data_IF_136408964390
#
_entry.id   IF_136408964390
#
_cell.length_a   1.000
_cell.length_b   1.000
_cell.length_c   1.000
_cell.angle_alpha   90.00
_cell.angle_beta   90.00
_cell.angle_gamma   90.00
#
_symmetry.space_group_name_H-M   'P 1'
#
loop_
_entity.id
_entity.type
_entity.pdbx_description
1 polymer ?
#
# COMPACT_ATOMS: atom_id res chain seq x y z
N UNK A 1 31.22 -1.97 12.89
CA UNK A 1 30.60 -1.26 11.38
C UNK A 1 30.53 -2.47 10.62
N UNK A 2 29.93 -3.30 10.32
CA UNK A 2 29.01 -4.31 9.79
C UNK A 2 28.24 -3.45 8.70
N UNK A 3 28.65 -3.10 7.75
CA UNK A 3 27.09 -2.79 6.70
C UNK A 3 26.04 -3.76 6.19
N UNK A 4 24.81 -3.45 6.88
CA UNK A 4 24.26 -4.31 6.40
C UNK A 4 24.23 -4.78 4.81
N UNK A 5 24.13 -6.06 4.48
CA UNK A 5 24.03 -6.43 3.02
C UNK A 5 22.92 -6.07 2.34
N UNK A 6 22.44 -5.30 1.40
CA UNK A 6 21.03 -5.14 1.11
C UNK A 6 20.62 -6.22 0.63
N UNK A 7 19.20 -6.77 0.80
CA UNK A 7 18.51 -8.47 1.13
C UNK A 7 18.22 -8.67 -0.65
N UNK A 8 18.67 -7.95 -1.38
CA UNK A 8 17.94 -8.19 -2.82
C UNK A 8 18.87 -8.55 -3.55
N UNK A 9 20.48 -8.68 -2.63
CA UNK A 9 22.13 -9.05 -3.04
C UNK A 9 22.40 -10.57 -2.48
N UNK A 10 21.07 -10.84 -1.77
CA UNK A 10 21.35 -12.48 -1.14
C UNK A 10 20.26 -13.20 -1.78
N UNK A 11 19.02 -12.17 -2.57
CA UNK A 11 18.04 -13.40 -2.85
C UNK A 11 18.39 -13.82 -4.17
N UNK A 12 18.47 -15.24 -4.49
CA UNK A 12 18.06 -16.06 -5.68
C UNK A 12 17.06 -16.63 -6.21
N UNK A 13 16.23 -16.40 -6.59
CA UNK A 13 15.71 -17.06 -7.45
C UNK A 13 15.64 -18.65 -7.94
N UNK A 14 14.78 -19.29 -7.17
CA UNK A 14 15.07 -20.85 -7.56
C UNK A 14 13.72 -21.25 -8.43
N UNK A 15 12.95 -20.16 -9.03
CA UNK A 15 11.94 -20.43 -10.12
C UNK A 15 12.67 -20.31 -11.21
N UNK A 16 13.73 -19.61 -11.43
CA UNK A 16 14.59 -19.57 -12.75
C UNK A 16 14.89 -20.43 -13.78
N UNK A 17 15.37 -21.88 -12.63
CA UNK A 17 15.72 -23.12 -13.67
C UNK A 17 14.63 -23.92 -14.20
N UNK A 18 13.32 -23.73 -13.41
CA UNK A 18 12.06 -24.53 -13.93
C UNK A 18 10.80 -24.69 -15.33
N UNK A 19 11.15 -23.51 -15.80
CA UNK A 19 10.11 -22.86 -16.87
C UNK A 19 10.88 -22.29 -18.33
N UNK A 20 12.18 -22.64 -18.47
CA UNK A 20 12.70 -21.87 -19.70
C UNK A 20 12.13 -23.18 -20.75
N UNK A 21 10.86 -22.48 -21.57
CA UNK A 21 10.87 -22.83 -22.63
C UNK A 21 11.19 -21.76 -23.35
N UNK A 22 12.62 -22.94 -24.40
CA UNK A 22 13.19 -22.04 -25.10
C UNK A 22 11.80 -21.37 -26.47
N UNK A 23 12.09 -20.12 -26.81
CA UNK A 23 11.05 -19.91 -28.44
C UNK A 23 12.05 -19.04 -28.79
N UNK A 24 12.61 -19.60 -30.20
CA UNK A 24 13.58 -18.75 -31.32
C UNK A 24 12.42 -18.00 -31.45
N UNK A 25 12.75 -16.54 -31.79
CA UNK A 25 12.34 -15.68 -32.91
C UNK A 25 12.94 -14.17 -33.03
N UNK A 26 13.65 -14.26 -33.89
CA UNK A 26 14.09 -13.21 -34.40
C UNK A 26 13.95 -11.39 -34.22
N UNK A 27 15.05 -10.53 -34.52
CA UNK A 27 15.29 -9.14 -34.33
C UNK A 27 14.06 -8.39 -34.88
N UNK A 28 12.60 -8.16 -34.14
CA UNK A 28 12.22 -6.45 -34.72
C UNK A 28 12.17 -5.43 -33.41
N UNK A 29 12.17 -4.16 -34.14
CA UNK A 29 12.42 -2.77 -33.24
C UNK A 29 11.75 -3.27 -32.15
N UNK A 30 12.29 -2.56 -31.17
CA UNK A 30 12.04 -2.93 -29.59
C UNK A 30 10.48 -2.31 -29.83
N UNK A 31 9.68 -3.09 -29.69
CA UNK A 31 8.22 -2.63 -29.48
C UNK A 31 7.95 -1.68 -28.37
N UNK A 32 7.63 -0.73 -28.85
CA UNK A 32 7.26 0.46 -27.30
C UNK A 32 6.09 -0.31 -26.59
N UNK A 33 6.07 -0.41 -25.09
CA UNK A 33 5.00 -0.59 -24.29
C UNK A 33 4.68 0.49 -23.35
N UNK A 34 3.31 0.29 -23.08
CA UNK A 34 3.05 1.46 -22.17
C UNK A 34 2.60 0.79 -20.59
N UNK A 35 3.33 0.58 -19.62
CA UNK A 35 2.84 0.09 -18.68
C UNK A 35 2.03 1.00 -17.20
N UNK A 36 0.53 0.30 -16.83
CA UNK A 36 0.15 1.68 -15.85
C UNK A 36 0.37 0.96 -14.58
N UNK A 37 1.03 1.53 -14.22
CA UNK A 37 1.30 1.26 -12.60
C UNK A 37 0.63 1.60 -11.38
N UNK A 38 -0.02 1.37 -10.57
CA UNK A 38 -0.78 2.13 -9.55
C UNK A 38 -0.06 1.80 -8.25
N UNK A 39 0.20 3.28 -7.57
CA UNK A 39 0.41 3.27 -6.16
C UNK A 39 -0.44 4.19 -4.98
N UNK A 40 0.12 3.82 -3.90
CA UNK A 40 -0.60 4.49 -2.59
C UNK A 40 0.02 5.64 -2.26
N UNK A 41 -0.99 7.26 -2.47
CA UNK A 41 0.01 8.35 -2.26
C UNK A 41 -0.40 9.24 -1.28
N UNK A 42 0.06 9.66 -0.68
CA UNK A 42 -1.10 11.05 0.44
C UNK A 42 -1.69 11.82 0.30
N UNK A 43 -2.16 12.34 -1.54
CA UNK A 43 -2.67 13.46 -1.92
C UNK A 43 -4.23 13.09 -2.18
N UNK A 44 -4.30 11.42 -2.46
CA UNK A 44 -5.40 11.09 -2.70
C UNK A 44 -6.64 10.50 -2.06
N UNK A 45 -7.88 11.24 -1.51
CA UNK A 45 -9.05 10.19 -0.63
C UNK A 45 -9.01 8.64 -1.36
N UNK A 46 -9.04 8.46 -2.74
CA UNK A 46 -8.89 7.50 -3.95
C UNK A 46 -7.46 6.33 -3.46
N UNK A 47 -7.65 5.68 -1.90
CA UNK A 47 -6.51 4.27 -1.77
C UNK A 47 -6.84 3.35 -3.08
N UNK A 48 -5.09 3.73 -3.67
CA UNK A 48 -5.11 2.48 -4.78
C UNK A 48 -5.96 3.27 -6.33
N UNK A 49 -5.79 4.23 -6.37
CA UNK A 49 -5.94 4.91 -7.29
C UNK A 49 -5.47 5.69 -8.26
N UNK A 50 -4.65 6.08 -7.47
CA UNK A 50 -3.31 6.53 -8.03
C UNK A 50 -2.50 5.81 -9.44
N UNK A 51 -1.80 6.41 -10.33
CA UNK A 51 -1.17 5.91 -11.18
C UNK A 51 -0.04 6.33 -12.08
N UNK A 52 0.83 6.06 -12.84
CA UNK A 52 1.88 6.39 -13.62
C UNK A 52 1.67 5.26 -14.69
N UNK A 53 1.65 5.68 -16.00
CA UNK A 53 1.93 5.64 -17.42
C UNK A 53 3.53 5.60 -17.23
N UNK A 54 3.91 4.38 -17.77
CA UNK A 54 5.49 4.15 -18.11
C UNK A 54 5.72 3.58 -19.29
N UNK A 55 6.40 4.34 -19.80
CA UNK A 55 7.11 4.20 -21.23
C UNK A 55 8.43 3.21 -21.20
N UNK A 56 8.27 1.97 -21.98
CA UNK A 56 9.68 1.02 -21.49
C UNK A 56 9.22 0.30 -23.04
N UNK A 57 10.46 -0.55 -22.85
CA UNK A 57 10.33 -1.59 -23.69
C UNK A 57 10.69 -2.96 -23.67
N UNK A 58 11.18 -4.31 -24.00
CA UNK A 58 10.93 -5.24 -23.80
C UNK A 58 11.73 -5.62 -22.66
N UNK A 59 13.21 -5.20 -22.88
CA UNK A 59 14.59 -5.35 -22.29
C UNK A 59 14.75 -4.18 -20.90
N UNK A 60 13.46 -3.29 -20.74
CA UNK A 60 13.59 -2.36 -19.85
C UNK A 60 13.38 -3.52 -17.92
N UNK A 61 13.92 -3.56 -17.44
CA UNK A 61 14.43 -3.95 -16.01
C UNK A 61 12.85 -3.37 -15.45
N UNK A 62 12.25 -4.31 -14.31
CA UNK A 62 11.62 -3.68 -13.54
C UNK A 62 11.96 -2.51 -12.51
N UNK A 63 13.26 -2.42 -12.49
CA UNK A 63 14.19 -1.83 -11.51
C UNK A 63 14.04 -0.77 -11.96
N UNK A 64 14.21 -0.29 -13.49
CA UNK A 64 14.49 0.83 -13.93
C UNK A 64 12.98 1.78 -14.23
N UNK A 65 11.83 0.35 -14.05
CA UNK A 65 9.98 1.35 -13.94
C UNK A 65 9.96 1.26 -12.62
N UNK A 66 10.50 1.07 -11.77
CA UNK A 66 10.50 1.33 -10.41
C UNK A 66 11.05 2.99 -10.12
N UNK A 67 11.98 2.74 -10.48
CA UNK A 67 13.14 4.00 -10.21
C UNK A 67 12.35 5.48 -10.69
N UNK A 68 11.94 5.00 -12.13
CA UNK A 68 11.14 6.08 -13.23
C UNK A 68 9.82 6.57 -12.08
N UNK A 69 9.09 6.08 -11.60
CA UNK A 69 7.78 5.93 -10.89
C UNK A 69 8.38 7.15 -9.84
N UNK A 70 9.25 6.33 -8.64
CA UNK A 70 10.08 6.89 -8.38
C UNK A 70 10.10 8.50 -7.79
N UNK A 71 11.27 8.39 -8.70
CA UNK A 71 11.65 9.64 -9.72
C UNK A 71 11.29 10.96 -10.22
N UNK A 72 9.98 10.42 -10.39
CA UNK A 72 8.82 11.53 -11.24
C UNK A 72 8.22 12.37 -10.57
N UNK A 73 8.06 12.47 -8.91
CA UNK A 73 7.45 13.81 -8.03
C UNK A 73 6.44 12.73 -7.94
N UNK A 74 5.69 11.99 -8.62
CA UNK A 74 3.91 11.28 -8.46
C UNK A 74 3.43 10.96 -7.30
N UNK A 75 4.32 10.11 -6.65
CA UNK A 75 4.53 9.31 -5.60
C UNK A 75 4.65 10.13 -4.37
N UNK A 76 5.47 11.49 -4.28
CA UNK A 76 5.83 11.84 -3.66
C UNK A 76 7.42 12.66 -3.64
N UNK A 77 7.70 13.63 -3.15
CA UNK A 77 8.97 14.46 -3.03
C UNK A 77 9.90 13.85 -2.54
N UNK A 78 10.96 13.85 -2.98
CA UNK A 78 12.22 13.30 -1.76
C UNK A 78 12.33 11.96 -1.18
N UNK A 79 11.93 11.13 -1.82
CA UNK A 79 11.92 9.59 -1.66
C UNK A 79 13.84 9.35 -1.45
N UNK A 80 14.36 8.83 -0.08
CA UNK A 80 15.60 8.31 0.16
C UNK A 80 15.23 6.86 0.07
N UNK A 81 14.33 6.15 0.58
CA UNK A 81 14.03 4.82 0.79
C UNK A 81 13.69 3.74 -0.86
N UNK A 82 14.29 4.26 -1.84
CA UNK A 82 14.21 3.42 -2.62
C UNK A 82 13.68 2.09 -2.79
N UNK A 83 15.05 1.50 -2.20
CA UNK A 83 14.81 0.24 -1.79
C UNK A 83 14.00 -0.61 -1.15
N UNK A 84 13.23 -0.26 -0.74
CA UNK A 84 12.23 -0.68 0.05
C UNK A 84 10.87 -0.61 -0.76
N UNK A 85 10.74 -0.75 -2.15
CA UNK A 85 9.58 -0.40 -3.09
C UNK A 85 9.92 -2.09 -4.31
N UNK A 86 8.81 -2.38 -4.39
CA UNK A 86 8.94 -3.70 -4.90
C UNK A 86 7.91 -3.46 -6.11
N UNK A 87 7.77 -4.13 -7.12
CA UNK A 87 6.69 -3.97 -7.74
C UNK A 87 5.71 -5.23 -7.81
N UNK A 88 4.66 -5.16 -7.92
CA UNK A 88 3.85 -6.80 -7.23
C UNK A 88 2.65 -6.61 -8.63
N UNK A 89 2.68 -7.86 -9.48
CA UNK A 89 1.50 -8.18 -10.64
C UNK A 89 0.26 -8.81 -9.82
N UNK A 90 -0.94 -8.15 -9.63
CA UNK A 90 -1.96 -8.97 -9.69
C UNK A 90 -2.86 -9.14 -10.68
N UNK A 91 -3.58 -10.69 -10.57
CA UNK A 91 -4.62 -10.48 -11.31
C UNK A 91 -5.66 -10.30 -10.77
N UNK A 92 -6.81 -9.32 -11.53
CA UNK A 92 -7.77 -9.01 -10.95
C UNK A 92 -9.55 -9.97 -10.60
N UNK A 93 -9.33 -10.93 -11.21
CA UNK A 93 -10.43 -11.70 -11.14
C UNK A 93 -10.09 -13.23 -10.25
N UNK A 94 -8.78 -13.55 -9.87
CA UNK A 94 -8.17 -14.50 -8.78
C UNK A 94 -7.45 -14.08 -7.67
N UNK A 95 -6.83 -14.94 -7.05
CA UNK A 95 -6.21 -14.36 -5.99
C UNK A 95 -4.34 -14.63 -6.42
N UNK A 96 -4.42 -14.91 -7.85
CA UNK A 96 -2.67 -14.81 -8.19
C UNK A 96 -2.54 -13.55 -8.14
N UNK A 97 -1.16 -13.75 -7.30
CA UNK A 97 -0.03 -12.86 -6.98
C UNK A 97 1.49 -13.04 -7.49
N UNK A 98 2.20 -11.96 -7.90
CA UNK A 98 3.50 -12.31 -8.23
C UNK A 98 4.18 -10.94 -8.17
N UNK A 99 5.31 -11.23 -7.43
CA UNK A 99 6.12 -10.25 -6.93
C UNK A 99 7.28 -10.01 -7.51
N UNK A 100 7.65 -9.38 -8.72
CA UNK A 100 8.36 -9.29 -9.91
C UNK A 100 9.60 -8.87 -9.41
N UNK A 101 11.07 -9.58 -9.66
CA UNK A 101 12.06 -9.12 -9.34
C UNK A 101 12.10 -7.70 -9.83
N UNK A 102 13.55 -7.23 -9.64
CA UNK A 102 14.21 -5.96 -9.86
C UNK A 102 14.86 -6.35 -11.50
N UNK A 103 15.17 -7.25 -11.35
CA UNK A 103 16.22 -7.78 -12.65
C UNK A 103 15.23 -8.32 -13.39
N UNK A 104 14.30 -9.02 -13.68
CA UNK A 104 13.33 -9.63 -14.44
C UNK A 104 13.33 -8.08 -15.71
N UNK A 105 13.02 -8.40 -16.96
CA UNK A 105 13.01 -7.35 -17.71
C UNK A 105 11.46 -7.57 -18.21
N UNK A 106 10.66 -6.78 -19.11
CA UNK A 106 9.38 -6.87 -19.02
C UNK A 106 9.39 -7.84 -20.04
N UNK A 107 10.06 -8.03 -20.98
CA UNK A 107 9.73 -9.54 -21.56
C UNK A 107 9.77 -10.09 -21.00
N UNK A 108 10.74 -10.90 -20.00
CA UNK A 108 10.16 -11.96 -18.84
C UNK A 108 8.85 -12.14 -18.34
N UNK A 109 8.86 -11.00 -17.60
CA UNK A 109 6.93 -10.81 -16.99
C UNK A 109 6.22 -11.04 -18.13
N UNK A 110 5.91 -11.07 -19.39
CA UNK A 110 4.72 -10.86 -20.35
C UNK A 110 4.71 -12.65 -20.65
N UNK A 111 6.04 -13.22 -20.79
CA UNK A 111 6.29 -14.30 -21.34
C UNK A 111 6.05 -15.17 -20.13
N UNK A 112 6.42 -15.01 -18.85
CA UNK A 112 6.34 -15.96 -17.69
C UNK A 112 4.66 -16.13 -16.91
N UNK A 113 3.98 -14.55 -17.25
CA UNK A 113 2.66 -13.92 -16.13
C UNK A 113 2.08 -13.40 -16.76
N UNK A 114 1.89 -12.63 -17.73
CA UNK A 114 1.05 -11.78 -18.42
C UNK A 114 0.05 -12.63 -19.07
N UNK A 115 0.92 -13.31 -20.32
CA UNK A 115 0.38 -14.36 -21.08
C UNK A 115 -0.35 -15.71 -20.76
N UNK A 116 -0.59 -15.85 -19.19
CA UNK A 116 -1.42 -16.58 -18.33
C UNK A 116 -3.00 -15.98 -18.87
N UNK A 117 -3.03 -14.86 -18.79
CA UNK A 117 -4.74 -14.12 -19.00
C UNK A 117 -4.48 -13.17 -19.85
N UNK A 118 -5.70 -12.33 -19.69
CA UNK A 118 -5.63 -10.94 -21.24
C UNK A 118 -4.87 -9.88 -19.94
N UNK A 119 -4.53 -9.40 -20.73
CA UNK A 119 -3.52 -7.95 -20.55
C UNK A 119 -4.18 -6.86 -19.52
N UNK A 120 -5.75 -6.74 -19.97
CA UNK A 120 -6.83 -5.83 -19.48
C UNK A 120 -6.92 -6.39 -17.87
N UNK A 121 -6.74 -7.77 -17.12
CA UNK A 121 -6.94 -8.60 -16.47
C UNK A 121 -5.72 -8.33 -15.40
N UNK A 122 -4.77 -8.16 -15.83
CA UNK A 122 -3.49 -7.74 -14.78
C UNK A 122 -3.44 -6.75 -14.19
N UNK A 123 -3.01 -5.91 -13.08
CA UNK A 123 -2.58 -4.70 -12.70
C UNK A 123 -1.21 -4.93 -11.58
N UNK A 124 -0.36 -3.39 -12.37
CA UNK A 124 0.74 -3.10 -11.25
C UNK A 124 0.35 -2.68 -10.89
N UNK A 125 1.18 -2.69 -9.34
CA UNK A 125 1.35 -2.50 -7.80
C UNK A 125 2.15 -2.08 -7.52
N UNK A 126 2.92 -0.34 -7.15
CA UNK A 126 4.06 -0.48 -6.49
C UNK A 126 4.02 -0.37 -5.30
N UNK A 127 4.73 -0.62 -4.74
CA UNK A 127 4.43 -1.11 -2.76
C UNK A 127 5.61 -1.51 -2.13
N UNK A 128 5.64 -1.27 -1.21
CA UNK A 128 6.57 -0.95 -0.20
C UNK A 128 6.74 -2.58 0.36
N UNK A 129 7.81 -3.38 0.52
CA UNK A 129 7.85 -5.19 0.64
C UNK A 129 8.92 -4.95 1.37
N UNK A 130 10.15 -4.78 0.86
CA UNK A 130 11.24 -4.56 1.73
C UNK A 130 10.99 -3.37 3.19
N UNK A 131 11.14 -3.95 4.26
CA UNK A 131 11.30 -3.32 5.49
C UNK A 131 12.35 -2.63 5.90
N UNK A 132 12.73 -1.57 6.95
CA UNK A 132 14.17 -1.61 7.34
C UNK A 132 13.92 -1.75 8.68
N UNK A 133 14.67 -2.07 9.40
CA UNK A 133 14.47 -2.85 10.86
C UNK A 133 13.78 -2.48 11.85
N UNK A 134 13.90 -0.96 11.96
CA UNK A 134 12.65 0.54 12.72
C UNK A 134 12.50 1.13 11.57
N UNK A 135 10.91 0.75 11.25
CA UNK A 135 9.81 1.50 9.92
C UNK A 135 9.59 2.49 10.63
N UNK A 136 9.51 2.93 11.57
CA UNK A 136 9.15 4.34 11.91
C UNK A 136 10.31 5.27 12.27
N UNK A 137 11.86 5.23 12.59
CA UNK A 137 12.47 6.01 12.62
C UNK A 137 12.84 6.00 11.82
N UNK A 138 13.37 4.87 10.59
CA UNK A 138 13.56 5.09 9.40
C UNK A 138 12.98 6.21 8.09
N UNK A 139 11.69 5.99 8.48
CA UNK A 139 10.71 6.42 7.45
C UNK A 139 10.59 8.07 7.57
N UNK A 140 10.57 8.18 8.97
CA UNK A 140 10.37 9.23 9.78
C UNK A 140 11.36 11.08 8.76
N UNK A 141 12.71 10.13 8.12
CA UNK A 141 13.33 10.96 7.44
C UNK A 141 13.42 10.99 6.21
N UNK A 142 12.05 9.72 5.00
CA UNK A 142 11.87 10.11 4.39
C UNK A 142 9.67 10.31 4.66
N UNK A 143 9.53 11.54 4.07
CA UNK A 143 7.65 11.61 4.70
C UNK A 143 6.87 10.95 3.46
N UNK A 144 7.41 10.98 2.40
CA UNK A 144 6.64 10.77 1.20
C UNK A 144 6.52 8.66 1.42
N UNK A 145 8.02 8.46 1.93
CA UNK A 145 8.17 6.58 2.19
C UNK A 145 6.87 6.45 3.35
N UNK A 146 6.64 7.23 4.23
CA UNK A 146 5.97 6.67 5.73
C UNK A 146 4.69 7.08 5.20
N UNK A 147 3.65 8.04 4.82
CA UNK A 147 2.80 7.94 4.32
C UNK A 147 2.40 7.35 2.87
N UNK A 148 3.20 6.50 2.38
CA UNK A 148 2.74 5.73 1.46
C UNK A 148 2.95 4.43 2.25
N UNK A 149 3.41 4.03 3.02
CA UNK A 149 3.59 2.77 3.88
C UNK A 149 2.37 2.66 4.96
N UNK A 150 1.87 3.90 5.36
CA UNK A 150 0.99 3.64 6.16
C UNK A 150 -0.32 3.54 5.56
N UNK A 151 -0.09 4.34 4.12
CA UNK A 151 -1.59 4.51 3.72
C UNK A 151 -1.77 3.16 2.57
N UNK A 152 -0.35 1.87 2.32
CA UNK A 152 -0.85 1.11 2.15
C UNK A 152 -1.35 -0.21 3.08
N UNK A 153 -0.28 -0.14 4.22
CA UNK A 153 -0.63 -0.93 4.93
C UNK A 153 -2.39 -0.33 5.45
N UNK A 154 -3.13 0.59 5.47
CA UNK A 154 -4.20 1.12 5.62
C UNK A 154 -5.51 0.46 4.80
N UNK A 155 -4.91 0.63 3.66
CA UNK A 155 -5.67 0.10 2.71
C UNK A 155 -5.95 -1.80 2.54
N UNK A 156 -4.81 -2.03 2.82
CA UNK A 156 -4.85 -3.86 3.38
C UNK A 156 -5.41 -4.17 4.53
N UNK A 157 -5.49 -3.11 5.49
CA UNK A 157 -6.32 -3.57 7.05
C UNK A 157 -8.06 -2.91 6.51
N UNK A 158 -8.36 -2.20 5.56
CA UNK A 158 -9.62 -1.95 4.81
C UNK A 158 -9.91 -3.30 4.58
N UNK A 159 -9.31 -3.74 3.62
CA UNK A 159 -9.61 -4.52 2.48
C UNK A 159 -9.61 -5.83 3.35
N UNK A 160 -8.89 -6.57 3.83
CA UNK A 160 -8.88 -7.67 4.69
C UNK A 160 -9.18 -7.87 5.72
N UNK A 161 -9.03 -7.13 6.88
CA UNK A 161 -9.14 -7.63 8.24
C UNK A 161 -9.91 -6.52 9.31
N UNK A 162 -10.32 -5.50 8.38
CA UNK A 162 -11.87 -4.79 9.09
C UNK A 162 -12.64 -5.20 9.32
N UNK A 163 -13.40 -6.15 8.23
CA UNK A 163 -14.77 -6.54 8.72
C UNK A 163 -14.94 -7.66 9.73
N UNK A 164 -13.55 -8.16 10.29
CA UNK A 164 -13.22 -9.09 11.54
C UNK A 164 -12.69 -8.97 12.59
N UNK A 165 -12.20 -7.65 13.26
CA UNK A 165 -12.19 -7.23 14.34
C UNK A 165 -12.89 -6.29 14.73
N UNK A 166 -12.24 -6.57 16.30
CA UNK A 166 -13.53 -6.01 17.11
C UNK A 166 -13.98 -4.51 17.02
N UNK A 167 -14.93 -4.20 17.52
CA UNK A 167 -15.19 -3.18 16.81
C UNK A 167 -14.59 -1.74 17.84
N UNK A 168 -14.82 -1.90 19.15
CA UNK A 168 -13.64 -1.09 19.75
C UNK A 168 -12.27 -0.81 18.88
N UNK A 169 -11.63 -1.46 18.35
CA UNK A 169 -9.98 -1.41 17.46
C UNK A 169 -10.88 -0.95 16.35
N UNK A 170 -11.93 -1.29 15.45
CA UNK A 170 -12.29 -0.33 14.34
C UNK A 170 -12.41 0.89 14.29
N UNK A 171 -13.39 1.02 15.76
CA UNK A 171 -13.22 2.73 16.25
C UNK A 171 -12.30 3.28 16.50
N UNK A 172 -11.33 2.89 17.41
CA UNK A 172 -10.11 3.45 17.40
C UNK A 172 -8.89 3.43 16.40
N UNK A 173 -9.18 2.72 15.30
CA UNK A 173 -8.51 3.05 14.10
C UNK A 173 -8.70 4.07 13.37
N UNK A 174 -10.39 3.72 13.55
CA UNK A 174 -11.04 5.28 12.26
C UNK A 174 -10.88 6.19 12.65
N UNK A 175 -10.84 6.60 14.17
CA UNK A 175 -10.73 7.87 14.41
C UNK A 175 -8.97 8.20 14.87
N UNK A 176 -8.57 7.19 14.51
CA UNK A 176 -7.00 8.04 14.18
C UNK A 176 -7.18 8.41 12.70
N UNK A 177 -7.55 7.85 11.60
CA UNK A 177 -7.43 7.99 10.71
C UNK A 177 -8.04 9.71 10.42
N UNK A 178 -9.17 9.44 11.44
CA UNK A 178 -10.08 11.40 11.15
C UNK A 178 -9.05 11.97 11.25
N UNK A 179 -8.13 11.68 12.32
CA UNK A 179 -7.45 12.84 13.14
C UNK A 179 -6.08 13.17 12.44
N UNK A 180 -5.68 12.31 11.59
CA UNK A 180 -4.54 12.29 10.61
C UNK A 180 -5.18 12.84 9.49
N UNK A 181 -5.91 12.76 8.64
CA UNK A 181 -6.51 13.26 7.70
C UNK A 181 -6.96 14.94 7.90
N UNK A 182 -7.77 14.97 9.05
CA UNK A 182 -8.01 16.33 9.57
C UNK A 182 -7.05 17.02 10.09
N UNK A 183 -5.44 17.12 9.88
CA UNK A 183 -4.72 17.25 10.93
C UNK A 183 -4.48 18.87 11.31
N UNK A 184 -5.18 20.13 10.71
CA UNK A 184 -5.52 21.10 11.06
C UNK A 184 -6.76 21.44 11.46
N UNK A 185 -7.65 20.47 12.16
CA UNK A 185 -8.93 20.61 12.98
C UNK A 185 -8.47 20.74 14.48
N UNK A 186 -9.72 21.45 15.16
CA UNK A 186 -9.32 21.62 16.28
C UNK A 186 -9.72 20.18 16.97
N UNK A 187 -9.25 20.13 18.14
CA UNK A 187 -9.33 18.97 18.72
C UNK A 187 -10.98 18.51 18.85
N UNK A 188 -11.74 19.75 19.46
CA UNK A 188 -13.08 19.71 20.12
C UNK A 188 -14.38 19.49 18.71
N UNK A 189 -13.09 20.00 17.37
CA UNK A 189 -14.39 20.06 15.98
C UNK A 189 -15.52 19.23 15.76
N UNK A 190 -15.12 17.86 16.38
CA UNK A 190 -16.42 16.92 16.01
C UNK A 190 -17.55 16.77 17.09
N UNK A 191 -17.14 17.56 18.03
CA UNK A 191 -18.43 17.77 18.80
C UNK A 191 -19.81 18.44 18.05
N UNK A 192 -19.49 19.81 17.42
CA UNK A 192 -20.31 20.30 16.82
C UNK A 192 -21.12 19.38 15.52
N UNK A 193 -22.56 19.37 15.57
CA UNK A 193 -23.59 18.27 14.77
C UNK A 193 -23.32 18.74 13.50
N UNK A 194 -23.07 20.10 13.00
CA UNK A 194 -22.61 20.37 11.62
C UNK A 194 -21.72 19.84 11.43
N UNK A 195 -20.45 19.88 12.01
CA UNK A 195 -19.23 19.73 11.58
C UNK A 195 -19.06 17.87 11.19
N UNK A 196 -19.45 17.20 12.38
CA UNK A 196 -19.94 15.83 12.01
C UNK A 196 -20.37 15.21 10.65
N UNK A 197 -21.91 16.27 10.32
CA UNK A 197 -22.71 16.16 9.26
C UNK A 197 -21.57 16.46 8.02
N UNK A 198 -20.95 17.12 7.97
CA UNK A 198 -20.01 17.70 6.80
C UNK A 198 -19.25 16.58 6.60
N UNK A 199 -18.43 16.75 7.78
CA UNK A 199 -17.47 14.82 7.20
C UNK A 199 -18.11 14.08 6.34
N UNK A 200 -19.18 13.30 7.40
CA UNK A 200 -20.57 12.23 6.62
C UNK A 200 -20.69 12.45 5.16
N UNK A 201 -21.36 13.96 4.78
CA UNK A 201 -21.69 14.06 3.60
C UNK A 201 -20.62 14.38 2.08
N UNK A 202 -19.62 14.82 2.83
CA UNK A 202 -18.51 15.33 1.50
C UNK A 202 -17.26 14.39 1.41
N UNK A 203 -17.32 13.65 2.50
CA UNK A 203 -16.35 12.53 3.06
C UNK A 203 -16.77 11.40 2.98
N UNK A 204 -17.60 10.59 3.68
CA UNK A 204 -18.33 9.46 4.08
C UNK A 204 -17.81 8.60 5.29
N UNK A 205 -18.30 8.47 6.07
CA UNK A 205 -17.64 7.44 6.50
C UNK A 205 -17.01 5.93 6.32
N UNK A 206 -17.30 5.63 5.23
CA UNK A 206 -16.78 4.29 4.72
C UNK A 206 -15.37 4.63 4.31
N UNK A 207 -15.34 6.00 4.20
CA UNK A 207 -13.29 5.97 4.51
C UNK A 207 -12.59 5.95 5.46
N UNK A 208 -13.21 5.79 6.43
CA UNK A 208 -13.21 5.83 7.88
C UNK A 208 -13.21 4.35 8.65
N UNK A 209 -14.27 4.03 8.22
CA UNK A 209 -14.77 2.66 9.62
C UNK A 209 -15.48 1.74 8.34
N UNK A 210 -15.37 0.42 8.51
CA UNK A 210 -15.58 -0.73 7.74
C UNK A 210 -17.23 -0.55 7.70
N UNK A 211 -17.79 -1.19 6.59
CA UNK A 211 -19.57 -0.88 6.91
C UNK A 211 -20.36 -2.15 7.80
N UNK A 212 -19.12 -3.38 8.21
CA UNK A 212 -19.75 -4.05 9.38
C UNK A 212 -20.04 -3.39 10.48
N UNK A 213 -18.90 -2.21 10.92
CA UNK A 213 -19.13 -1.28 12.34
C UNK A 213 -19.94 -0.65 11.89
N UNK A 214 -20.67 0.38 10.89
CA UNK A 214 -21.53 1.17 10.42
C UNK A 214 -22.99 0.49 10.74
N UNK A 215 -23.12 -0.92 9.93
CA UNK A 215 -24.06 -1.09 9.75
C UNK A 215 -24.54 -1.66 11.11
N UNK A 216 -23.93 -2.28 11.94
CA UNK A 216 -24.51 -3.04 13.73
C UNK A 216 -24.92 -1.69 14.47
N UNK A 217 -25.22 -0.96 14.02
CA UNK A 217 -25.69 0.04 15.10
C UNK A 217 -26.36 1.57 14.30
N UNK A 218 -26.95 2.06 15.45
CA UNK A 218 -28.04 3.06 14.82
C UNK A 218 -26.84 4.19 14.34
N UNK A 219 -27.02 5.38 13.24
CA UNK A 219 -26.51 6.30 12.93
C UNK A 219 -26.40 7.04 14.21
N UNK A 220 -26.98 7.64 15.27
CA UNK A 220 -27.25 8.52 16.21
C UNK A 220 -26.00 7.81 16.73
N UNK A 221 -26.40 6.45 17.38
CA UNK A 221 -25.29 5.83 18.17
C UNK A 221 -23.64 5.60 17.91
N UNK A 222 -23.76 5.27 16.82
CA UNK A 222 -22.52 5.40 15.87
C UNK A 222 -21.20 6.87 16.00
N UNK A 223 -22.68 7.57 15.52
CA UNK A 223 -21.85 9.38 15.68
C UNK A 223 -21.42 9.77 16.60
N UNK A 224 -22.13 9.23 18.16
CA UNK A 224 -21.77 8.91 19.99
C UNK A 224 -20.56 8.87 20.15
N UNK A 225 -20.46 7.45 19.14
CA UNK A 225 -19.22 6.82 19.82
C UNK A 225 -18.02 7.10 18.97
N UNK A 226 -18.36 7.61 17.83
CA UNK A 226 -17.19 7.88 16.95
C UNK A 226 -16.54 9.20 17.81
N UNK A 227 -17.91 10.24 18.15
CA UNK A 227 -17.03 12.10 18.70
C UNK A 227 -16.54 11.35 20.02
N UNK A 228 -17.03 10.60 21.05
CA UNK A 228 -16.26 10.05 22.50
C UNK A 228 -14.85 9.26 21.78
N UNK A 229 -14.77 8.64 21.20
CA UNK A 229 -13.66 8.41 20.77
C UNK A 229 -12.50 8.59 20.11
N UNK A 230 -12.72 10.22 19.47
CA UNK A 230 -12.13 10.97 19.01
C UNK A 230 -11.11 12.03 19.83
N UNK A 231 -11.84 11.97 20.96
CA UNK A 231 -11.09 12.90 21.71
C UNK A 231 -9.89 12.71 22.20
N UNK A 232 -9.83 10.74 22.92
CA UNK A 232 -8.59 10.59 23.13
C UNK A 232 -7.53 10.54 22.22
N UNK A 233 -8.19 10.47 20.85
CA UNK A 233 -6.56 10.77 19.94
C UNK A 233 -6.19 12.28 19.46
N UNK A 234 -7.51 13.62 19.97
CA UNK A 234 -7.65 14.61 19.02
C UNK A 234 -6.93 15.41 19.14
N UNK A 235 -5.53 15.63 20.13
CA UNK A 235 -4.33 16.44 20.17
C UNK A 235 -3.21 15.75 19.76
N UNK A 236 -3.02 13.88 19.14
CA UNK A 236 -2.43 14.12 18.17
C UNK A 236 -2.08 14.51 17.02
N UNK A 237 -0.43 15.06 16.74
CA UNK A 237 -0.33 15.02 15.34
C UNK A 237 -0.03 14.04 14.24
N UNK A 238 -0.02 13.86 13.31
CA UNK A 238 0.22 13.32 12.13
C UNK A 238 1.10 12.08 12.48
N UNK A 239 1.93 12.19 12.58
CA UNK A 239 3.13 11.09 12.81
C UNK A 239 2.90 10.45 13.97
N UNK A 240 2.67 10.92 14.81
CA UNK A 240 1.66 10.48 16.12
C UNK A 240 0.64 9.53 15.84
N UNK A 241 -0.20 10.06 15.40
CA UNK A 241 -1.68 8.94 14.95
C UNK A 241 -1.03 7.57 13.78
N UNK A 242 0.00 8.04 13.11
CA UNK A 242 0.25 6.90 12.20
C UNK A 242 0.97 5.65 13.14
N UNK A 243 2.23 6.07 14.19
CA UNK A 243 2.30 5.89 14.99
C UNK A 243 1.47 4.38 16.00
N UNK A 244 0.26 5.30 16.54
CA UNK A 244 -0.53 4.87 17.02
C UNK A 244 -1.57 3.81 16.62
N UNK A 245 -1.62 4.35 15.26
CA UNK A 245 -2.50 3.19 14.47
C UNK A 245 -1.82 2.05 14.22
N UNK A 246 -0.46 2.06 13.80
CA UNK A 246 0.56 0.91 13.88
C UNK A 246 0.69 -0.02 14.74
N UNK A 247 1.00 0.76 16.46
CA UNK A 247 0.39 -0.13 17.40
C UNK A 247 -0.81 -1.02 17.73
N UNK A 248 -1.45 -0.30 17.51
CA UNK A 248 -3.26 -0.87 17.28
C UNK A 248 -3.63 -2.12 16.44
N UNK A 249 -2.75 -1.53 15.46
CA UNK A 249 -2.84 -2.66 14.44
C UNK A 249 -2.16 -4.04 14.37
N UNK A 250 -1.13 -3.51 15.09
CA UNK A 250 -0.16 -4.76 14.90
C UNK A 250 -0.81 -6.00 16.25
N UNK A 251 -1.68 -5.85 17.12
CA UNK A 251 -2.60 -6.60 18.01
C UNK A 251 -3.74 -7.33 17.43
N UNK A 252 -3.65 -7.38 16.22
CA UNK A 252 -4.84 -8.34 15.35
C UNK A 252 -4.11 -8.68 13.74
N UNK A 253 -3.14 -8.08 13.50
CA UNK A 253 -2.60 -8.15 12.08
C UNK A 253 -0.98 -8.46 12.27
N UNK A 254 -0.21 -9.25 11.42
CA UNK A 254 1.06 -8.54 11.13
C UNK A 254 1.73 -8.20 9.88
N UNK A 255 1.30 -6.96 9.57
CA UNK A 255 1.65 -6.19 8.71
C UNK A 255 3.38 -5.95 7.99
N UNK A 256 3.99 -6.37 8.80
CA UNK A 256 5.38 -6.59 8.83
C UNK A 256 6.21 -7.64 8.55
N UNK A 257 5.22 -8.61 8.04
CA UNK A 257 5.82 -10.04 7.65
C UNK A 257 4.88 -10.68 7.13
N UNK A 258 5.72 -11.69 5.83
CA UNK A 258 5.00 -12.01 4.98
C UNK A 258 5.15 -13.05 5.38
N UNK A 259 3.98 -14.08 5.74
CA UNK A 259 3.95 -15.49 6.16
C UNK A 259 4.27 -17.15 4.93
N UNK A 260 5.03 -17.54 4.84
CA UNK A 260 4.69 -18.88 3.72
C UNK A 260 4.73 -19.71 4.50
N UNK A 261 3.18 -20.42 4.01
CA UNK A 261 2.90 -22.08 4.06
C UNK A 261 3.78 -23.09 3.10
N UNK A 262 5.44 -24.09 3.10
CA UNK A 262 6.34 -24.97 3.05
C UNK A 262 6.70 -25.75 3.87
N UNK A 263 7.07 -26.64 2.89
CA UNK A 263 7.76 -28.04 3.65
C UNK A 263 9.11 -27.36 4.06
N UNK A 264 9.95 -28.22 4.61
CA UNK A 264 11.77 -27.96 4.73
C UNK A 264 12.39 -29.10 4.68
N UNK A 265 12.93 -29.44 3.97
CA UNK A 265 13.80 -30.77 3.67
C UNK A 265 15.04 -30.35 4.35
#
# INVERSE_FOLDING_TARGET
MTGDQNPLDVWRDATTQALCIQSDTSKEGGVTKILKVCFCSNTSINLGKNFKLVKCNHTTEIREIINTILDSGRVGPSIIFKSCYGLRLKHLKSDEIYWLHPDLTVHEVLTKYESLHHEAEWRYDLRIRFLPKDVMESFKQDRTTLLCYYQQVRSDYMQEVAAQVDQDIAMKLGCLEIRRFYKDMPPKALEKKSNFELLEKEVGLDLFFPKQLQDSMKAKHLRKLIQQNFLQFSQLKEDECISKFFEILRTVTNFEQEHYKCELG
#
